data_IF_985456783560
#
_entry.id   IF_985456783560
#
_cell.length_a   1.000
_cell.length_b   1.000
_cell.length_c   1.000
_cell.angle_alpha   90.00
_cell.angle_beta   90.00
_cell.angle_gamma   90.00
#
_symmetry.space_group_name_H-M   'P 1'
#
loop_
_entity.id
_entity.type
_entity.pdbx_description
1 polymer ?
#
# COMPACT_ATOMS: atom_id res chain seq x y z
N UNK A 1 1.83 38.96 10.87
CA UNK A 1 2.65 37.48 10.28
C UNK A 1 2.37 37.27 8.87
N UNK A 2 3.04 37.79 7.92
CA UNK A 2 2.67 37.73 6.91
C UNK A 2 1.66 36.01 6.66
N UNK A 3 0.98 36.27 5.60
CA UNK A 3 0.73 34.73 4.93
C UNK A 3 1.42 33.65 4.72
N UNK A 4 2.31 33.55 4.36
CA UNK A 4 3.00 32.23 3.66
C UNK A 4 3.43 31.85 5.53
N UNK A 5 4.37 32.79 6.18
CA UNK A 5 4.75 32.73 7.39
C UNK A 5 3.89 31.58 8.17
N UNK A 6 2.18 32.26 8.16
CA UNK A 6 1.23 30.97 8.89
C UNK A 6 0.67 30.10 8.26
N UNK A 7 1.01 29.89 6.77
CA UNK A 7 1.07 28.75 6.33
C UNK A 7 2.19 27.73 6.43
N UNK A 8 3.07 28.10 6.49
CA UNK A 8 4.40 27.31 7.07
C UNK A 8 4.38 26.67 8.26
N UNK A 9 3.87 27.34 9.23
CA UNK A 9 3.95 27.07 10.60
C UNK A 9 2.69 26.24 10.73
N UNK A 10 1.41 26.36 10.11
CA UNK A 10 0.27 25.49 9.79
C UNK A 10 0.77 23.79 9.41
N UNK A 11 1.68 23.94 8.40
CA UNK A 11 2.20 22.12 8.09
C UNK A 11 3.35 21.39 8.75
N UNK A 12 3.68 22.15 9.97
CA UNK A 12 4.79 21.72 10.56
C UNK A 12 4.38 20.18 11.49
N UNK A 13 3.25 20.10 11.96
CA UNK A 13 2.50 18.92 12.66
C UNK A 13 3.05 17.63 11.39
N UNK A 14 2.28 18.34 10.21
CA UNK A 14 2.28 17.25 9.14
C UNK A 14 3.82 16.64 8.68
N UNK A 15 5.02 17.99 8.61
CA UNK A 15 6.31 17.58 7.99
C UNK A 15 6.85 17.00 8.85
N UNK A 16 6.77 17.08 10.31
CA UNK A 16 7.39 16.73 11.95
C UNK A 16 6.85 14.87 12.25
N UNK A 17 5.39 14.83 11.34
CA UNK A 17 5.12 13.29 11.25
C UNK A 17 5.41 12.31 9.85
N UNK A 18 6.00 13.41 8.53
CA UNK A 18 6.57 12.44 7.80
C UNK A 18 7.63 12.12 8.20
N UNK A 19 8.78 13.19 8.81
CA UNK A 19 10.02 13.35 8.90
C UNK A 19 10.19 11.94 10.35
N UNK A 20 9.42 12.01 11.12
CA UNK A 20 9.13 10.79 12.31
C UNK A 20 8.95 9.44 11.62
N UNK A 21 8.37 9.41 10.53
CA UNK A 21 7.50 8.06 9.88
C UNK A 21 8.83 7.78 8.69
N UNK A 22 9.83 8.62 8.10
CA UNK A 22 10.72 8.42 7.43
C UNK A 22 11.59 7.30 8.18
N UNK A 23 12.29 8.31 9.05
CA UNK A 23 12.88 8.35 10.26
C UNK A 23 12.52 6.86 10.95
N UNK A 24 11.42 6.56 11.06
CA UNK A 24 11.22 5.12 12.11
C UNK A 24 11.40 4.25 10.92
N UNK A 25 10.21 4.07 9.56
CA UNK A 25 10.70 2.89 9.01
C UNK A 25 12.22 2.95 8.44
N UNK A 26 12.90 3.69 8.47
CA UNK A 26 14.58 3.26 7.53
C UNK A 26 15.37 2.54 8.73
N UNK A 27 15.31 3.52 10.08
CA UNK A 27 16.25 3.31 11.36
C UNK A 27 16.21 1.83 12.20
N UNK A 28 14.65 1.63 11.67
CA UNK A 28 13.54 0.69 12.90
C UNK A 28 12.80 -0.41 12.12
N UNK A 29 13.59 -1.21 10.75
CA UNK A 29 12.28 -1.76 10.07
C UNK A 29 12.27 -2.89 10.53
N UNK A 30 11.09 -3.90 10.68
CA UNK A 30 10.15 -4.98 11.25
C UNK A 30 10.16 -5.73 10.28
N UNK A 31 11.00 -6.80 10.10
CA UNK A 31 10.55 -7.74 8.97
C UNK A 31 10.06 -8.95 9.84
N UNK A 32 9.01 -9.38 9.26
CA UNK A 32 8.17 -10.66 9.72
C UNK A 32 8.72 -11.68 8.59
N UNK A 33 8.00 -13.16 8.32
CA UNK A 33 7.89 -14.33 8.14
C UNK A 33 7.62 -13.82 6.23
N UNK A 34 6.84 -13.07 6.34
CA UNK A 34 6.46 -12.30 4.82
C UNK A 34 7.50 -11.45 3.79
N UNK A 35 8.61 -11.32 4.41
CA UNK A 35 9.99 -10.63 4.14
C UNK A 35 10.81 -11.40 3.19
N UNK A 36 10.66 -13.31 3.13
CA UNK A 36 10.91 -14.43 2.89
C UNK A 36 10.78 -14.34 1.48
N UNK A 37 9.17 -15.05 1.42
CA UNK A 37 8.69 -14.89 0.21
C UNK A 37 8.91 -14.00 -1.00
N UNK A 38 8.79 -12.67 -0.61
CA UNK A 38 8.85 -11.42 -1.23
C UNK A 38 10.26 -11.68 -1.60
N UNK A 39 11.43 -11.78 -1.01
CA UNK A 39 12.44 -11.71 -1.85
C UNK A 39 12.91 -12.71 -2.73
N UNK A 40 12.23 -14.20 -2.37
CA UNK A 40 12.16 -14.92 -3.27
C UNK A 40 11.71 -14.33 -4.21
N UNK A 41 10.61 -13.94 -4.45
CA UNK A 41 10.00 -13.77 -5.49
C UNK A 41 10.49 -12.65 -6.75
N UNK A 42 11.20 -11.59 -5.92
CA UNK A 42 11.98 -11.12 -6.25
C UNK A 42 13.39 -11.53 -7.40
N UNK A 43 13.63 -12.88 -6.42
CA UNK A 43 15.10 -13.17 -6.68
C UNK A 43 14.90 -14.47 -8.17
N UNK A 44 13.84 -14.89 -8.27
CA UNK A 44 13.47 -15.90 -8.90
C UNK A 44 12.96 -15.16 -10.55
N UNK A 45 13.11 -14.17 -10.45
CA UNK A 45 13.79 -13.44 -12.04
C UNK A 45 14.67 -13.89 -12.94
N UNK A 46 15.42 -14.05 -11.29
CA UNK A 46 17.07 -14.43 -12.72
C UNK A 46 17.20 -15.96 -12.08
N UNK A 47 16.80 -16.59 -10.91
CA UNK A 47 17.19 -17.78 -10.49
C UNK A 47 16.05 -18.79 -11.14
N UNK A 48 16.01 -19.69 -11.98
CA UNK A 48 14.89 -20.50 -12.10
C UNK A 48 14.36 -21.72 -11.69
N UNK A 49 15.65 -22.38 -11.18
CA UNK A 49 16.14 -23.67 -10.10
C UNK A 49 15.72 -23.73 -8.86
N UNK A 50 14.30 -24.25 -8.26
CA UNK A 50 13.83 -23.91 -7.04
C UNK A 50 14.38 -24.04 -5.85
N UNK A 51 15.61 -24.85 -5.94
CA UNK A 51 16.40 -25.49 -4.77
C UNK A 51 17.48 -24.31 -4.69
N UNK A 52 18.17 -24.30 -5.74
CA UNK A 52 19.00 -22.83 -5.86
C UNK A 52 18.38 -21.40 -5.41
N UNK A 53 17.42 -21.36 -5.81
CA UNK A 53 16.42 -19.94 -5.39
C UNK A 53 15.99 -20.16 -3.90
N UNK A 54 15.58 -21.42 -3.17
CA UNK A 54 15.47 -21.50 -1.85
C UNK A 54 16.85 -21.33 -0.92
N UNK A 55 18.17 -21.98 -1.77
CA UNK A 55 19.47 -21.65 -0.62
C UNK A 55 19.72 -19.95 -0.94
N UNK A 56 19.49 -19.30 -2.19
CA UNK A 56 19.90 -17.94 -2.14
C UNK A 56 19.49 -17.04 -1.17
N UNK A 57 17.95 -17.67 -1.51
CA UNK A 57 16.95 -16.69 -0.82
C UNK A 57 17.45 -16.65 0.89
N UNK A 58 17.68 -17.58 1.46
CA UNK A 58 18.15 -17.40 2.67
C UNK A 58 19.68 -17.03 2.88
N UNK A 59 20.39 -17.55 2.00
CA UNK A 59 21.80 -16.74 2.38
C UNK A 59 21.76 -15.08 2.01
N UNK A 60 21.01 -14.86 1.07
CA UNK A 60 20.90 -13.41 0.83
C UNK A 60 20.05 -12.67 2.15
N UNK A 61 19.27 -13.75 3.31
CA UNK A 61 18.62 -12.92 3.86
C UNK A 61 19.58 -13.21 5.45
N UNK A 62 20.00 -13.72 5.37
CA UNK A 62 21.65 -14.22 6.68
C UNK A 62 22.50 -13.42 6.58
N UNK A 63 22.85 -12.69 5.32
CA UNK A 63 23.86 -11.58 5.06
C UNK A 63 23.56 -10.39 5.42
N UNK A 64 22.30 -10.04 4.81
CA UNK A 64 21.38 -8.50 4.51
C UNK A 64 20.67 -8.30 6.53
N UNK A 65 20.29 -8.69 6.81
CA UNK A 65 19.62 -9.14 8.51
C UNK A 65 20.91 -9.27 9.35
N UNK A 66 20.44 -8.55 10.71
CA UNK A 66 20.92 -8.60 11.88
C UNK A 66 20.80 -10.20 12.42
N UNK A 67 21.32 -10.62 13.19
CA UNK A 67 20.50 -12.07 13.98
C UNK A 67 19.41 -12.31 14.53
N UNK A 68 19.70 -10.53 15.00
CA UNK A 68 18.26 -10.69 15.71
C UNK A 68 16.96 -10.68 14.60
N UNK A 69 17.09 -9.99 13.43
CA UNK A 69 15.82 -9.66 12.87
C UNK A 69 15.56 -11.07 11.80
N UNK A 70 17.13 -11.80 11.29
CA UNK A 70 17.01 -13.05 10.57
C UNK A 70 16.01 -13.70 11.38
N UNK A 71 16.36 -14.32 12.96
CA UNK A 71 15.36 -14.88 13.59
C UNK A 71 13.86 -14.66 13.32
N UNK A 72 13.78 -13.69 14.01
CA UNK A 72 12.37 -12.81 13.68
C UNK A 72 11.65 -13.53 12.45
N UNK A 73 12.48 -13.78 11.40
CA UNK A 73 11.52 -14.12 9.70
C UNK A 73 11.98 -15.84 9.95
N UNK A 74 12.44 -16.20 10.39
CA UNK A 74 12.72 -17.89 10.63
C UNK A 74 12.26 -18.28 11.78
N UNK A 75 12.01 -17.72 12.60
CA UNK A 75 11.72 -18.29 14.10
C UNK A 75 9.83 -19.08 13.93
N UNK A 76 9.78 -19.87 14.70
CA UNK A 76 8.44 -20.71 14.82
C UNK A 76 8.88 -20.95 13.44
N UNK A 77 7.36 -22.79 14.18
CA UNK A 77 7.47 -24.25 13.36
C UNK A 77 7.07 -24.10 11.75
N UNK A 78 6.57 -23.05 11.55
CA UNK A 78 6.00 -22.85 10.32
C UNK A 78 7.20 -22.08 9.63
N UNK A 79 7.70 -21.34 10.13
CA UNK A 79 9.19 -19.98 9.55
C UNK A 79 10.17 -21.27 9.42
N UNK A 80 10.55 -22.06 10.36
CA UNK A 80 11.46 -23.31 10.25
C UNK A 80 11.54 -24.10 9.60
N UNK A 81 10.40 -24.59 9.67
CA UNK A 81 9.82 -25.81 8.55
C UNK A 81 10.33 -25.16 6.81
N UNK A 82 9.91 -24.00 6.68
CA UNK A 82 10.22 -23.16 5.29
C UNK A 82 11.80 -22.95 5.05
N UNK A 83 12.44 -23.11 5.87
CA UNK A 83 13.89 -22.83 5.83
C UNK A 83 14.25 -24.12 5.78
N UNK A 84 14.50 -25.60 6.29
CA UNK A 84 14.77 -26.32 6.12
C UNK A 84 13.87 -27.22 5.05
N UNK A 85 13.06 -27.09 4.30
CA UNK A 85 12.46 -28.12 3.52
C UNK A 85 11.86 -26.90 2.32
N UNK A 86 12.59 -27.06 1.47
CA UNK A 86 12.80 -26.21 -0.09
C UNK A 86 11.36 -26.42 -0.96
N UNK A 87 10.50 -27.83 -0.68
CA UNK A 87 9.63 -27.76 -1.44
C UNK A 87 8.82 -26.92 -0.87
N UNK A 88 8.19 -27.12 0.11
CA UNK A 88 7.40 -26.86 0.81
C UNK A 88 7.21 -24.94 0.99
N UNK A 89 8.72 -24.36 0.78
CA UNK A 89 8.93 -23.45 0.74
C UNK A 89 8.42 -22.42 -0.84
N UNK A 90 8.82 -23.61 -1.95
CA UNK A 90 8.74 -23.47 -3.10
C UNK A 90 7.22 -23.45 -3.65
N UNK A 91 6.31 -24.12 -2.72
CA UNK A 91 4.83 -24.32 -2.99
C UNK A 91 4.14 -22.88 -2.29
N UNK A 92 4.62 -22.18 -1.20
CA UNK A 92 3.80 -21.45 -0.87
C UNK A 92 4.16 -20.13 -1.86
N UNK A 93 5.02 -20.17 -2.62
CA UNK A 93 5.55 -19.00 -3.53
C UNK A 93 4.49 -18.35 -4.44
N UNK A 94 3.33 -19.27 -4.84
CA UNK A 94 2.37 -19.18 -5.50
C UNK A 94 1.08 -18.22 -4.87
N UNK A 95 1.14 -17.73 -3.24
CA UNK A 95 0.24 -17.23 -2.55
C UNK A 95 0.58 -15.63 -2.93
N UNK A 96 2.39 -15.53 -3.04
CA UNK A 96 2.84 -14.70 -3.38
C UNK A 96 2.65 -13.62 -4.87
N UNK A 97 2.72 -14.66 -5.56
CA UNK A 97 2.92 -14.44 -7.03
C UNK A 97 1.66 -13.69 -8.07
N UNK A 98 0.64 -14.02 -6.58
CA UNK A 98 -0.99 -13.69 -7.13
C UNK A 98 -1.22 -12.40 -7.00
N UNK A 99 -0.19 -11.87 -6.71
CA UNK A 99 -0.17 -10.00 -6.44
C UNK A 99 0.82 -9.73 -7.42
N UNK A 100 0.42 -9.35 -8.47
CA UNK A 100 0.96 -9.00 -10.11
C UNK A 100 1.28 -7.75 -9.62
N UNK A 101 0.95 -6.71 -9.62
CA UNK A 101 0.84 -5.59 -9.48
C UNK A 101 2.55 -5.11 -8.33
N UNK A 102 1.98 -5.19 -6.86
CA UNK A 102 2.96 -5.51 -6.51
C UNK A 102 4.66 -6.06 -6.61
N UNK A 103 4.30 -7.67 -7.12
CA UNK A 103 5.57 -8.07 -7.53
C UNK A 103 6.32 -7.54 -8.81
N UNK A 104 5.58 -6.57 -9.78
CA UNK A 104 6.00 -5.48 -10.96
C UNK A 104 6.49 -4.96 -10.50
N UNK A 105 5.81 -3.67 -9.18
CA UNK A 105 6.54 -2.67 -8.81
C UNK A 105 7.86 -2.85 -7.97
N UNK A 106 8.25 -4.35 -7.16
CA UNK A 106 9.15 -4.99 -6.66
C UNK A 106 10.19 -5.02 -7.17
N UNK A 107 10.61 -5.69 -8.27
CA UNK A 107 11.32 -5.89 -9.38
C UNK A 107 11.78 -4.39 -10.33
N UNK A 108 10.96 -3.61 -10.60
CA UNK A 108 11.07 -2.19 -11.16
C UNK A 108 12.14 -1.46 -10.47
N UNK A 109 11.93 -1.97 -8.85
CA UNK A 109 12.93 -0.95 -8.05
C UNK A 109 14.11 -1.80 -8.07
N UNK A 110 13.92 -3.18 -8.26
CA UNK A 110 15.24 -3.87 -8.59
C UNK A 110 15.87 -3.56 -9.76
N UNK A 111 15.28 -3.76 -10.48
CA UNK A 111 15.81 -2.87 -12.11
C UNK A 111 16.65 -1.81 -11.97
N UNK A 112 16.23 -1.00 -11.22
CA UNK A 112 16.52 0.08 -11.00
C UNK A 112 17.64 0.36 -9.93
N UNK A 113 17.91 -1.05 -9.35
CA UNK A 113 19.99 -0.70 -8.84
C UNK A 113 19.20 -1.19 -7.15
N UNK A 114 18.22 -1.19 -7.12
CA UNK A 114 17.53 -1.40 -5.53
C UNK A 114 18.32 -2.44 -5.14
N UNK A 115 18.56 -2.97 -3.50
CA UNK A 115 18.81 -4.57 -3.55
C UNK A 115 16.92 -5.07 -2.84
N UNK A 116 16.90 -6.02 -2.90
CA UNK A 116 15.74 -6.75 -2.39
C UNK A 116 15.42 -6.50 -1.44
N UNK A 117 15.51 -6.36 -0.15
CA UNK A 117 15.55 -6.06 1.32
C UNK A 117 14.96 -3.85 1.21
N UNK A 118 15.63 -3.07 0.38
CA UNK A 118 15.72 -1.96 0.09
C UNK A 118 14.51 -1.60 -0.22
N UNK A 119 13.98 -2.56 -2.06
CA UNK A 119 12.69 -2.29 -2.69
C UNK A 119 11.94 -2.73 -1.96
N UNK A 120 11.57 -3.39 -1.25
CA UNK A 120 10.27 -4.04 0.02
C UNK A 120 10.31 -3.12 0.50
N UNK A 121 11.13 -2.40 1.50
CA UNK A 121 11.10 -1.37 2.24
C UNK A 121 10.76 0.21 1.61
N UNK A 122 11.37 0.71 0.34
CA UNK A 122 10.84 1.70 -0.61
C UNK A 122 9.31 1.35 -0.78
N UNK A 123 8.98 0.18 -1.18
CA UNK A 123 7.36 -0.40 -1.19
C UNK A 123 6.43 -0.21 -0.08
N UNK A 124 6.82 0.14 1.03
CA UNK A 124 6.27 0.26 2.12
C UNK A 124 6.15 1.81 2.57
N UNK A 125 7.16 2.33 2.54
CA UNK A 125 7.33 3.79 2.90
C UNK A 125 6.65 4.54 2.23
N UNK A 126 6.97 4.85 0.78
CA UNK A 126 6.38 5.41 -0.19
C UNK A 126 5.27 5.93 -0.30
N UNK A 127 4.68 4.50 -0.45
CA UNK A 127 2.60 4.84 0.02
C UNK A 127 2.34 5.47 0.95
N UNK A 128 2.87 5.26 1.93
CA UNK A 128 2.49 5.47 3.57
C UNK A 128 2.95 6.97 3.57
N UNK A 129 4.09 7.63 3.13
CA UNK A 129 4.24 9.17 2.80
C UNK A 129 3.21 9.49 1.85
N UNK A 130 3.04 9.19 0.70
CA UNK A 130 2.14 9.48 -0.44
C UNK A 130 0.23 9.53 0.20
N UNK A 131 0.03 8.50 1.00
CA UNK A 131 -1.13 8.25 1.27
C UNK A 131 -1.33 9.56 2.57
N UNK A 132 -0.51 9.82 3.45
CA UNK A 132 -0.40 11.14 4.28
C UNK A 132 -0.42 12.63 3.49
N UNK A 133 0.11 12.47 2.38
CA UNK A 133 0.27 13.53 1.18
C UNK A 133 -1.29 14.10 0.64
N UNK A 134 -2.19 12.34 0.01
CA UNK A 134 -3.30 12.75 -0.82
C UNK A 134 -3.78 13.09 0.46
N UNK A 135 -4.11 12.54 1.49
CA UNK A 135 -5.41 12.77 2.97
C UNK A 135 -5.32 14.12 3.07
N UNK A 136 -4.20 14.70 3.37
CA UNK A 136 -4.56 16.37 3.31
C UNK A 136 -4.88 17.19 2.32
N UNK A 137 -4.57 16.83 1.19
CA UNK A 137 -4.78 17.33 -0.31
C UNK A 137 -6.31 17.54 0.01
N UNK A 138 -6.92 16.18 0.43
CA UNK A 138 -8.73 15.58 0.44
C UNK A 138 -9.13 17.01 1.21
N UNK A 139 -8.72 16.93 2.83
CA UNK A 139 -8.96 17.77 3.72
C UNK A 139 -9.06 19.02 3.51
N UNK A 140 -7.80 19.79 3.48
CA UNK A 140 -7.15 20.66 2.69
C UNK A 140 -8.47 21.33 2.23
N UNK A 141 -9.59 20.42 1.70
CA UNK A 141 -10.62 21.40 0.42
C UNK A 141 -11.55 21.66 1.26
N UNK A 142 -11.64 21.35 2.65
CA UNK A 142 -13.02 21.76 3.76
C UNK A 142 -12.66 22.11 5.12
N UNK A 143 -10.99 21.91 5.36
CA UNK A 143 -10.67 22.24 6.35
C UNK A 143 -9.39 23.40 6.50
N UNK A 144 -9.10 23.93 7.19
CA UNK A 144 -8.50 25.25 7.15
C UNK A 144 -7.03 24.07 7.23
N UNK A 145 -5.70 24.21 6.73
CA UNK A 145 -4.38 23.54 6.88
C UNK A 145 -4.12 23.42 7.74
N UNK A 146 -4.09 23.93 8.96
CA UNK A 146 -3.70 23.18 10.27
C UNK A 146 -4.24 21.94 10.69
N UNK A 147 -5.87 22.40 10.71
CA UNK A 147 -6.87 21.44 10.77
C UNK A 147 -6.81 20.10 10.29
N UNK A 148 -6.37 20.66 8.72
CA UNK A 148 -5.81 19.02 8.02
C UNK A 148 -4.70 18.39 8.21
N UNK A 149 -3.57 18.94 8.51
CA UNK A 149 -2.33 18.36 9.12
C UNK A 149 -2.50 17.82 10.60
N UNK A 150 -3.43 18.41 11.49
CA UNK A 150 -3.37 17.79 12.47
C UNK A 150 -4.56 16.65 12.90
N UNK A 151 -5.72 16.47 11.45
CA UNK A 151 -6.10 15.22 11.22
C UNK A 151 -5.50 13.91 10.69
N UNK A 152 -4.93 14.18 9.86
CA UNK A 152 -3.61 13.49 9.01
C UNK A 152 -2.52 13.11 10.34
N UNK A 153 -2.27 13.82 10.75
CA UNK A 153 -1.20 13.13 11.78
C UNK A 153 -2.32 12.62 13.14
N UNK A 154 -3.07 12.31 13.39
CA UNK A 154 -4.34 11.93 14.55
C UNK A 154 -4.61 10.94 13.42
N UNK A 155 -4.88 10.69 12.49
CA UNK A 155 -5.21 9.60 11.75
C UNK A 155 -4.08 8.76 11.35
N UNK A 156 -3.01 8.80 10.87
CA UNK A 156 -1.80 8.60 10.94
C UNK A 156 -1.48 7.79 12.28
N UNK A 157 -1.47 8.54 13.83
CA UNK A 157 -0.92 7.74 14.70
C UNK A 157 -1.61 6.42 15.38
N UNK A 158 -3.34 7.20 15.13
CA UNK A 158 -4.39 5.98 15.27
C UNK A 158 -4.43 4.58 14.44
N UNK A 159 -4.12 5.02 13.24
CA UNK A 159 -3.84 3.99 12.85
C UNK A 159 -2.88 3.07 11.97
N UNK A 160 -1.71 3.58 13.06
CA UNK A 160 -0.36 3.04 12.95
C UNK A 160 0.16 3.54 12.11
N UNK A 161 0.55 4.17 10.89
CA UNK A 161 0.98 4.09 9.94
C UNK A 161 2.52 3.88 9.59
N UNK A 162 3.24 4.36 10.81
CA UNK A 162 4.15 4.62 10.85
C UNK A 162 4.75 2.72 11.56
N UNK A 163 4.58 2.01 12.28
CA UNK A 163 4.56 0.61 12.47
C UNK A 163 4.04 -0.25 10.52
N UNK A 164 3.08 -0.07 9.93
CA UNK A 164 2.36 -0.28 9.02
C UNK A 164 3.86 -0.48 7.90
N UNK A 165 4.41 1.32 7.44
CA UNK A 165 5.65 1.68 6.98
C UNK A 165 6.76 0.97 7.30
N UNK A 166 6.74 0.25 8.70
CA UNK A 166 8.13 -0.21 8.89
C UNK A 166 8.35 -1.95 8.27
N UNK A 167 6.95 -2.09 8.19
CA UNK A 167 6.33 -3.93 7.45
C UNK A 167 6.62 -3.50 6.32
N UNK A 168 7.85 -4.81 5.36
CA UNK A 168 7.55 -4.67 4.08
C UNK A 168 6.29 -5.65 3.58
N UNK A 169 5.38 -4.97 3.98
CA UNK A 169 4.19 -5.76 3.07
C UNK A 169 3.45 -4.85 1.20
N UNK A 170 2.49 -5.23 1.43
CA UNK A 170 1.73 -4.79 0.37
C UNK A 170 0.51 -3.81 1.00
N UNK A 171 0.40 -3.67 2.13
CA UNK A 171 -0.27 -3.30 3.00
C UNK A 171 -0.93 -1.21 2.49
N UNK A 172 0.28 -0.61 2.86
CA UNK A 172 0.58 0.48 2.67
C UNK A 172 -0.13 0.66 0.84
N UNK A 173 0.58 0.14 0.15
CA UNK A 173 0.21 0.31 -1.54
C UNK A 173 -0.99 0.24 -1.50
N UNK A 174 -1.39 -0.80 -1.34
CA UNK A 174 -2.94 -0.95 -1.28
C UNK A 174 -3.94 -0.40 -0.77
N UNK A 175 -3.23 0.35 0.24
CA UNK A 175 -3.93 1.46 1.36
C UNK A 175 -4.16 2.59 0.45
N UNK A 176 -3.16 3.09 -0.29
CA UNK A 176 -2.61 4.68 -1.49
C UNK A 176 -3.57 3.96 -2.40
N UNK A 177 -3.82 3.15 -3.05
CA UNK A 177 -4.30 3.06 -4.29
C UNK A 177 -6.01 2.82 -4.21
N UNK A 178 -6.31 2.12 -3.10
CA UNK A 178 -8.03 2.52 -2.36
C UNK A 178 -8.36 3.70 -2.33
N UNK A 179 -7.64 4.41 -1.32
CA UNK A 179 -7.77 5.85 -0.99
C UNK A 179 -7.43 6.52 -2.26
N UNK A 180 -6.73 6.67 -3.12
CA UNK A 180 -6.47 7.26 -4.49
C UNK A 180 -7.92 6.90 -5.58
N UNK A 181 -8.28 5.92 -5.46
CA UNK A 181 -9.31 5.48 -6.46
C UNK A 181 -11.02 6.12 -5.40
N UNK A 182 -10.82 6.30 -4.35
CA UNK A 182 -12.23 6.78 -3.79
C UNK A 182 -12.07 8.61 -3.69
N UNK A 183 -10.61 9.18 -3.78
CA UNK A 183 -10.77 10.58 -4.03
C UNK A 183 -11.25 10.72 -5.41
N UNK A 184 -10.63 9.84 -6.45
CA UNK A 184 -10.55 10.19 -7.95
C UNK A 184 -12.44 10.45 -8.22
N UNK A 185 -13.34 9.18 -7.39
CA UNK A 185 -14.08 8.85 -7.34
C UNK A 185 -15.24 10.23 -6.73
N UNK A 186 -14.84 10.51 -5.28
CA UNK A 186 -15.99 11.66 -4.65
C UNK A 186 -15.14 12.96 -4.79
N UNK A 187 -13.60 13.54 -5.14
CA UNK A 187 -13.51 14.49 -5.47
C UNK A 187 -13.31 15.26 -6.84
N UNK A 188 -13.44 14.27 -7.52
CA UNK A 188 -13.03 14.38 -8.81
C UNK A 188 -14.10 14.05 -10.10
N UNK A 189 -15.00 13.22 -9.64
CA UNK A 189 -15.87 12.45 -10.51
C UNK A 189 -14.87 11.59 -12.02
N UNK A 190 -14.05 11.40 -11.29
CA UNK A 190 -12.88 10.44 -12.36
C UNK A 190 -13.14 9.03 -12.54
N UNK A 191 -14.67 8.65 -12.82
CA UNK A 191 -14.77 7.51 -12.66
C UNK A 191 -13.99 6.31 -13.03
N UNK A 192 -13.13 6.33 -14.59
CA UNK A 192 -12.58 5.84 -15.06
C UNK A 192 -11.56 5.39 -14.63
N UNK A 193 -10.41 6.62 -13.90
CA UNK A 193 -9.66 6.54 -12.99
C UNK A 193 -9.84 5.47 -12.16
N UNK A 194 -10.97 5.53 -11.44
CA UNK A 194 -11.61 5.25 -10.22
C UNK A 194 -11.55 3.45 -10.37
N UNK A 195 -12.47 3.58 -11.21
CA UNK A 195 -12.29 1.77 -11.81
C UNK A 195 -10.79 1.32 -12.14
N UNK A 196 -9.79 1.80 -12.65
CA UNK A 196 -8.95 1.61 -12.66
C UNK A 196 -8.11 1.40 -11.69
N UNK A 197 -8.12 2.10 -11.09
CA UNK A 197 -7.28 2.12 -9.13
C UNK A 197 -7.87 0.55 -8.65
N UNK A 198 -8.99 1.01 -8.51
CA UNK A 198 -9.89 -0.37 -7.70
C UNK A 198 -9.38 -1.53 -8.51
N UNK A 199 -9.36 -1.91 -9.87
CA UNK A 199 -8.80 -2.93 -9.97
C UNK A 199 -7.31 -3.11 -9.97
N UNK A 200 -6.59 -2.15 -10.13
CA UNK A 200 -5.10 -2.22 -9.56
C UNK A 200 -4.95 -2.41 -8.24
N UNK A 201 -6.02 -2.20 -7.47
CA UNK A 201 -5.82 -2.41 -5.95
C UNK A 201 -6.12 -3.93 -5.55
N UNK A 202 -6.70 -5.01 -6.64
CA UNK A 202 -7.46 -6.49 -6.24
C UNK A 202 -5.84 -6.86 -6.81
N UNK A 203 -5.35 -5.96 -8.00
CA UNK A 203 -3.77 -6.57 -8.52
C UNK A 203 -2.43 -6.57 -7.39
N UNK A 204 -2.82 -5.50 -6.36
CA UNK A 204 -1.78 -4.99 -5.31
C UNK A 204 -2.25 -6.12 -3.96
N UNK A 205 -3.64 -6.86 -3.94
CA UNK A 205 -3.71 -7.13 -2.74
C UNK A 205 -5.06 -7.81 -3.45
N UNK A 206 -5.34 -9.38 -3.31
CA UNK A 206 -6.32 -9.76 -3.59
C UNK A 206 -7.74 -10.06 -2.80
N UNK A 207 -7.86 -9.47 -1.44
CA UNK A 207 -8.38 -8.61 -0.54
C UNK A 207 -9.66 -7.54 -0.96
N UNK A 208 -8.90 -6.69 -1.62
CA UNK A 208 -9.43 -5.64 -2.00
C UNK A 208 -11.10 -6.12 -3.14
N UNK A 209 -11.10 -7.26 -3.61
CA UNK A 209 -11.79 -7.91 -4.65
C UNK A 209 -13.19 -7.31 -4.07
N UNK A 210 -13.19 -8.20 -2.84
CA UNK A 210 -14.55 -7.69 -2.23
C UNK A 210 -14.94 -5.94 -2.11
N UNK A 211 -14.13 -4.89 -1.27
CA UNK A 211 -14.11 -3.84 -1.47
C UNK A 211 -14.37 -3.12 -3.02
N UNK A 212 -13.70 -3.58 -3.93
CA UNK A 212 -13.93 -2.85 -5.50
C UNK A 212 -15.36 -3.43 -5.83
N UNK A 213 -15.52 -4.64 -5.37
CA UNK A 213 -16.90 -4.78 -5.92
C UNK A 213 -17.91 -4.47 -5.45
N UNK A 214 -17.96 -3.76 -3.94
CA UNK A 214 -19.22 -3.11 -3.13
C UNK A 214 -18.76 -2.00 -3.32
N UNK A 215 -18.15 -1.00 -4.04
CA UNK A 215 -18.01 0.32 -4.57
C UNK A 215 -18.79 0.24 -5.91
N UNK A 216 -18.02 -0.48 -6.80
CA UNK A 216 -18.72 -0.86 -8.34
C UNK A 216 -20.06 -1.30 -7.96
N UNK A 217 -20.60 -1.97 -7.27
CA UNK A 217 -22.25 -1.95 -7.33
C UNK A 217 -23.03 -0.96 -6.91
N UNK A 218 -22.62 -0.02 -5.77
CA UNK A 218 -23.27 0.54 -5.30
C UNK A 218 -23.19 2.47 -6.25
N UNK A 219 -22.00 2.39 -7.20
CA UNK A 219 -21.72 3.33 -8.47
C UNK A 219 -22.83 2.72 -9.06
N UNK A 220 -23.21 1.56 -9.77
CA UNK A 220 -24.11 0.82 -10.76
C UNK A 220 -25.44 1.34 -10.14
N UNK A 221 -25.82 1.03 -8.58
CA UNK A 221 -26.68 1.19 -7.88
C UNK A 221 -27.34 2.80 -8.11
N UNK A 222 -26.08 3.78 -7.90
CA UNK A 222 -26.96 5.17 -7.82
C UNK A 222 -27.02 5.09 -9.17
N UNK A 223 -26.47 4.99 -10.23
CA UNK A 223 -26.72 5.76 -11.83
C UNK A 223 -27.77 4.71 -11.73
N UNK A 224 -28.32 3.98 -11.70
CA UNK A 224 -30.11 2.88 -11.94
C UNK A 224 -31.04 4.27 -11.04
N UNK A 225 -30.45 4.54 -10.13
CA UNK A 225 -31.71 5.10 -9.80
C UNK A 225 -31.84 6.47 -10.02
N UNK A 226 -30.60 7.51 -10.19
CA UNK A 226 -30.72 8.66 -10.69
C UNK A 226 -31.83 8.61 -12.16
N UNK A 227 -31.10 7.39 -13.00
CA UNK A 227 -32.11 7.46 -14.33
C UNK A 227 -33.13 6.83 -14.00
N UNK A 228 -33.94 5.82 -12.88
CA UNK A 228 -35.45 5.86 -12.76
C UNK A 228 -36.14 6.58 -11.98
N UNK A 229 -35.43 7.84 -11.33
CA UNK A 229 -36.33 8.90 -11.19
C UNK A 229 -36.20 10.05 -12.56
N UNK A 230 -35.43 10.07 -13.17
CA UNK A 230 -35.59 11.07 -14.15
C UNK A 230 -36.69 10.48 -15.56
N UNK A 231 -37.15 9.21 -15.11
CA UNK A 231 -37.96 8.60 -16.22
C UNK A 231 -39.75 8.16 -15.23
N UNK A 232 -39.48 9.26 -14.23
CA UNK A 232 -41.02 9.15 -13.27
C UNK A 232 -41.73 10.42 -13.93
N UNK A 233 -43.45 10.34 -14.47
CA UNK A 233 -44.00 10.82 -14.79
C UNK A 233 -44.05 12.17 -14.54
N UNK A 234 -43.82 12.32 -12.91
CA UNK A 234 -44.12 13.76 -12.32
C UNK A 234 -42.79 14.83 -12.89
N UNK A 235 -41.62 14.44 -13.14
CA UNK A 235 -40.42 15.25 -14.21
C UNK A 235 -40.64 15.08 -15.62
N UNK A 236 -41.75 14.96 -16.21
CA UNK A 236 -41.77 15.07 -17.80
C UNK A 236 -43.01 16.17 -17.89
N UNK A 237 -43.95 16.48 -16.61
CA UNK A 237 -45.16 17.08 -16.34
C UNK A 237 -44.93 18.69 -15.89
N UNK A 238 -42.84 18.43 -15.50
CA UNK A 238 -42.30 19.95 -15.11
C UNK A 238 -41.81 20.58 -16.21
N UNK A 239 -41.37 19.66 -17.29
CA UNK A 239 -40.57 20.28 -18.28
C UNK A 239 -41.32 20.79 -19.73
N UNK A 240 -42.20 20.51 -19.71
CA UNK A 240 -43.34 21.41 -20.97
C UNK A 240 -43.62 22.52 -20.53
#
# INVERSE_FOLDING_TARGET
MNQPIKTALSLLPLLGYLIFLIFSAYSKPLYTWDTVPYTATILSADIKDPQLLHTRTYEYLQRSLSPQQYASVTSGAYAADLENNADHFIGQLDMYRIKPAYVIALRTFTALGAEPLTSLRLLSLIPGVLFCLLLFAWLSRSCSTLGAALIVVAFAVVGRLADLSRVPVPDNLSALIVFAALYALVCKQWLRVAVFLLVASVCVRTNNILFAGLVLLWQSFSAYAQSASLRSPAVMLFAS
#
